data_IF_983840843981
#
_entry.id   IF_983840843981
#
_cell.length_a   1.000
_cell.length_b   1.000
_cell.length_c   1.000
_cell.angle_alpha   90.00
_cell.angle_beta   90.00
_cell.angle_gamma   90.00
#
_symmetry.space_group_name_H-M   'P 1'
#
loop_
_entity.id
_entity.type
_entity.pdbx_description
1 polymer ?
#
# COMPACT_ATOMS: atom_id res chain seq x y z
N UNK A 1 16.35 -1.59 -63.44
CA UNK A 1 16.31 -2.49 -62.24
C UNK A 1 15.98 -1.02 -60.91
N UNK A 2 15.07 -0.41 -60.53
CA UNK A 2 14.65 0.57 -59.63
C UNK A 2 15.09 0.47 -58.56
N UNK A 3 15.82 1.11 -58.05
CA UNK A 3 15.65 0.84 -56.33
C UNK A 3 14.44 1.30 -55.40
N UNK A 4 13.94 0.37 -54.21
CA UNK A 4 12.75 0.57 -53.56
C UNK A 4 12.43 1.86 -52.80
N UNK A 5 11.80 3.08 -53.26
CA UNK A 5 11.56 3.53 -52.02
C UNK A 5 11.80 3.32 -50.74
N UNK A 6 12.42 3.51 -49.53
CA UNK A 6 12.32 3.78 -48.39
C UNK A 6 11.35 4.27 -47.95
N UNK A 7 9.97 4.24 -47.95
CA UNK A 7 8.57 4.26 -46.82
C UNK A 7 9.74 5.17 -45.35
N UNK A 8 9.64 6.58 -45.09
CA UNK A 8 9.98 6.71 -44.08
C UNK A 8 9.05 6.73 -43.09
N UNK A 9 8.71 5.92 -42.51
CA UNK A 9 7.47 5.60 -41.62
C UNK A 9 7.47 7.28 -40.53
N UNK A 10 6.01 8.47 -40.92
CA UNK A 10 6.47 9.19 -40.35
C UNK A 10 6.50 9.00 -38.43
N UNK A 11 7.22 9.06 -37.88
CA UNK A 11 7.43 9.17 -36.17
C UNK A 11 6.01 9.04 -36.46
N UNK A 12 4.57 8.52 -35.24
CA UNK A 12 3.54 8.77 -34.47
C UNK A 12 3.93 10.51 -33.62
N UNK A 13 2.78 11.21 -33.56
CA UNK A 13 3.01 12.47 -32.88
C UNK A 13 3.21 11.79 -31.51
N UNK A 14 4.11 12.41 -30.80
CA UNK A 14 4.41 11.98 -29.32
C UNK A 14 2.97 12.67 -28.70
N UNK A 15 1.94 11.79 -28.62
CA UNK A 15 0.89 11.96 -27.77
C UNK A 15 1.08 12.40 -26.33
N UNK A 16 0.34 14.19 -26.66
CA UNK A 16 0.37 14.42 -24.96
C UNK A 16 0.83 13.72 -23.90
N UNK A 17 1.54 13.94 -22.97
CA UNK A 17 1.63 12.54 -21.47
C UNK A 17 0.52 13.20 -21.04
N UNK A 18 -0.54 11.73 -21.20
CA UNK A 18 -1.79 11.58 -20.64
C UNK A 18 -2.12 12.43 -19.41
N UNK A 19 -2.87 13.49 -19.39
CA UNK A 19 -3.16 14.26 -18.29
C UNK A 19 -3.43 13.83 -17.30
N UNK A 20 -2.13 13.55 -16.50
CA UNK A 20 -2.27 12.57 -16.03
C UNK A 20 -3.34 11.87 -14.45
N UNK A 21 -3.19 10.67 -14.29
CA UNK A 21 -4.55 10.46 -13.25
C UNK A 21 -3.57 10.81 -12.10
N UNK A 22 -4.18 11.49 -11.62
CA UNK A 22 -3.92 12.25 -10.04
C UNK A 22 -4.43 11.39 -9.30
N UNK A 23 -3.85 10.59 -8.00
CA UNK A 23 -4.67 9.67 -7.18
C UNK A 23 -4.39 11.00 -5.82
N UNK A 24 -5.09 11.03 -5.45
CA UNK A 24 -5.28 12.39 -3.73
C UNK A 24 -4.95 10.58 -2.34
N UNK A 25 -3.78 10.42 -1.90
CA UNK A 25 -3.46 9.87 -1.12
C UNK A 25 -4.72 10.24 0.71
N UNK A 26 -5.01 8.98 0.63
CA UNK A 26 -6.38 8.96 2.21
C UNK A 26 -5.74 9.14 3.83
N UNK A 27 -4.21 9.33 3.58
CA UNK A 27 -3.78 9.45 5.03
C UNK A 27 -3.13 11.26 5.03
N UNK A 28 -2.38 11.24 3.90
CA UNK A 28 -1.33 12.69 4.02
C UNK A 28 -2.71 13.78 2.95
N UNK A 29 -3.34 13.33 2.55
CA UNK A 29 -3.80 14.60 1.38
C UNK A 29 -3.23 15.12 0.45
N UNK A 30 -1.87 14.43 0.00
CA UNK A 30 -1.33 14.88 -0.98
C UNK A 30 -1.79 14.34 -2.36
N UNK A 31 -1.59 14.99 -3.55
CA UNK A 31 -1.99 14.92 -4.53
C UNK A 31 -0.77 14.32 -5.76
N UNK A 32 -0.54 13.12 -6.18
CA UNK A 32 0.44 11.80 -6.66
C UNK A 32 -0.10 11.70 -7.99
N UNK A 33 1.01 12.65 -9.26
CA UNK A 33 0.95 12.33 -10.52
C UNK A 33 1.21 11.18 -10.88
N UNK A 34 0.40 10.52 -11.89
CA UNK A 34 1.13 9.06 -12.95
C UNK A 34 0.79 7.87 -11.94
N UNK A 35 -0.40 8.07 -10.95
CA UNK A 35 -0.65 6.62 -10.16
C UNK A 35 -1.54 6.30 -11.23
N UNK A 36 -1.65 4.92 -11.07
CA UNK A 36 -2.29 3.84 -12.01
C UNK A 36 -3.24 3.14 -11.06
N UNK A 37 -4.34 3.39 -10.92
CA UNK A 37 -5.34 2.99 -9.52
C UNK A 37 -6.19 1.68 -10.32
N UNK A 38 -5.97 1.05 -9.98
CA UNK A 38 -7.30 -0.02 -10.71
C UNK A 38 -8.87 -0.33 -10.59
N UNK A 39 -9.82 0.12 -11.85
CA UNK A 39 -10.86 0.45 -12.02
C UNK A 39 -11.23 -0.20 -10.91
N UNK A 40 -11.08 -1.31 -10.16
CA UNK A 40 -12.37 -2.20 -9.45
C UNK A 40 -12.23 -2.23 -8.04
N UNK A 41 -11.36 -1.17 -7.29
CA UNK A 41 -11.27 -1.28 -5.98
C UNK A 41 -11.86 0.33 -5.17
N UNK A 42 -12.73 -0.08 -4.45
CA UNK A 42 -13.02 0.84 -3.39
C UNK A 42 -12.19 1.21 -2.23
N UNK A 43 -10.65 0.79 -2.13
CA UNK A 43 -9.93 1.36 -1.73
C UNK A 43 -9.33 2.59 -1.54
N UNK A 44 -9.35 3.15 -1.10
CA UNK A 44 -8.95 4.51 -0.14
C UNK A 44 -7.43 4.14 -0.31
N UNK A 45 -6.56 4.79 -1.91
CA UNK A 45 -5.33 4.77 -2.47
C UNK A 45 -4.07 5.20 -1.22
N UNK A 46 -3.00 5.02 -0.71
CA UNK A 46 -2.24 5.75 -0.16
C UNK A 46 -1.12 5.60 -0.94
N UNK A 47 -0.19 7.20 -0.55
CA UNK A 47 1.22 7.40 -1.31
C UNK A 47 2.14 6.02 -0.70
N UNK A 48 3.35 5.70 -1.16
CA UNK A 48 4.44 4.73 -0.71
C UNK A 48 4.40 5.39 1.56
N UNK A 49 4.85 6.48 1.50
CA UNK A 49 4.88 6.86 2.81
C UNK A 49 3.87 6.31 3.95
N UNK A 50 2.69 6.83 3.74
CA UNK A 50 1.31 6.36 4.22
C UNK A 50 1.12 4.86 4.15
N UNK A 51 1.62 3.99 2.96
CA UNK A 51 1.10 2.65 3.28
C UNK A 51 2.10 1.99 3.94
N UNK A 52 3.87 2.47 4.57
CA UNK A 52 4.96 1.91 5.42
C UNK A 52 4.21 2.21 6.07
N UNK A 53 3.81 3.53 7.53
CA UNK A 53 3.64 3.92 8.15
C UNK A 53 2.59 2.92 8.51
N UNK A 54 1.34 2.77 7.74
CA UNK A 54 0.28 1.43 7.94
C UNK A 54 0.68 0.28 8.47
N UNK A 55 2.08 0.03 7.55
CA UNK A 55 2.15 -1.54 7.96
C UNK A 55 3.25 -1.48 9.01
N UNK A 56 4.15 -0.30 9.30
CA UNK A 56 4.44 -0.50 10.66
C UNK A 56 3.83 -0.33 11.85
N UNK A 57 2.50 0.31 11.96
CA UNK A 57 1.33 0.82 12.83
C UNK A 57 1.06 -1.08 13.44
N UNK A 58 0.61 -1.73 11.82
CA UNK A 58 -0.40 -2.86 12.06
C UNK A 58 0.99 -4.10 12.71
N UNK A 59 2.24 -3.82 12.11
CA UNK A 59 2.74 -4.99 12.34
C UNK A 59 3.24 -4.34 14.14
N UNK A 60 3.50 -3.28 14.48
CA UNK A 60 3.51 -3.39 16.09
C UNK A 60 2.33 -3.56 16.71
N UNK A 61 0.74 -3.04 16.35
CA UNK A 61 -0.37 -3.76 16.89
C UNK A 61 -0.31 -4.81 17.23
N UNK A 62 0.21 -5.65 16.39
CA UNK A 62 -0.25 -7.22 16.10
C UNK A 62 1.18 -7.91 17.06
N UNK A 63 2.18 -6.87 17.34
CA UNK A 63 3.20 -7.66 18.66
C UNK A 63 2.40 -7.05 19.75
N UNK A 64 2.00 -5.75 20.43
CA UNK A 64 1.33 -5.82 21.10
C UNK A 64 0.08 -6.69 21.50
N UNK A 65 -0.36 -6.81 20.42
CA UNK A 65 -1.60 -7.46 20.88
C UNK A 65 -1.26 -9.23 20.96
N UNK A 66 -0.42 -9.84 20.76
CA UNK A 66 0.59 -10.83 20.79
C UNK A 66 1.66 -10.79 21.80
N UNK A 67 1.72 -9.75 22.68
CA UNK A 67 2.07 -9.73 23.93
C UNK A 67 0.89 -9.81 25.16
N UNK A 68 1.05 -10.83 25.05
CA UNK A 68 -0.32 -11.04 26.68
C UNK A 68 0.30 -9.83 27.98
N UNK A 69 -0.43 -9.94 29.13
CA UNK A 69 -0.27 -8.99 30.22
C UNK A 69 1.31 -8.89 31.00
N UNK A 70 1.94 -9.51 30.47
CA UNK A 70 3.78 -9.66 30.45
C UNK A 70 4.12 -9.68 32.08
N UNK A 71 2.67 -9.80 32.95
CA UNK A 71 2.53 -10.51 34.54
C UNK A 71 2.14 -11.75 34.72
N UNK A 72 1.45 -12.63 33.96
CA UNK A 72 0.66 -13.65 34.24
C UNK A 72 0.87 -15.02 33.83
N UNK A 73 1.02 -15.84 33.99
CA UNK A 73 1.89 -17.05 34.12
C UNK A 73 1.97 -17.78 32.27
N UNK A 74 0.59 -17.38 32.02
CA UNK A 74 0.63 -17.44 30.21
C UNK A 74 0.96 -16.37 29.53
N UNK A 75 1.30 -15.22 30.00
CA UNK A 75 1.99 -14.60 28.91
C UNK A 75 3.45 -14.78 29.12
N UNK A 76 3.85 -15.63 30.25
CA UNK A 76 5.06 -15.90 29.58
C UNK A 76 5.75 -17.38 29.23
N UNK A 77 4.62 -18.04 29.28
CA UNK A 77 4.63 -19.39 28.65
C UNK A 77 4.43 -19.30 27.11
N UNK A 78 3.63 -19.06 26.54
CA UNK A 78 2.94 -18.84 25.45
C UNK A 78 1.74 -19.78 25.86
N UNK A 79 1.00 -19.90 26.56
CA UNK A 79 0.03 -20.16 26.57
C UNK A 79 -1.14 -19.43 27.31
N UNK A 80 -2.46 -19.98 26.76
CA UNK A 80 -3.79 -18.73 27.85
C UNK A 80 -3.62 -18.90 29.11
N UNK A 81 -3.69 -17.49 29.86
CA UNK A 81 -3.34 -17.27 31.00
C UNK A 81 -4.73 -17.57 32.06
N UNK A 82 -5.64 -17.48 31.16
CA UNK A 82 -7.18 -17.71 31.78
C UNK A 82 -7.69 -17.06 32.99
N UNK A 83 -7.14 -15.94 33.34
CA UNK A 83 -7.46 -15.21 34.63
C UNK A 83 -6.51 -13.62 34.90
N UNK A 84 -6.17 -13.30 33.70
CA UNK A 84 -6.22 -11.65 33.65
C UNK A 84 -6.98 -11.12 32.72
N UNK A 85 -7.26 -9.88 32.99
CA UNK A 85 -8.80 -9.45 31.94
C UNK A 85 -7.69 -8.95 30.41
N UNK A 86 -6.43 -9.64 30.08
CA UNK A 86 -6.21 -8.96 28.71
C UNK A 86 -6.19 -11.20 27.72
N UNK A 87 -5.91 -11.97 28.94
CA UNK A 87 -6.13 -13.54 28.40
C UNK A 87 -7.62 -13.82 28.72
N UNK A 88 -8.33 -13.33 29.38
CA UNK A 88 -10.06 -13.74 29.60
C UNK A 88 -10.61 -12.90 27.82
N UNK A 89 -9.47 -13.39 27.03
CA UNK A 89 -10.63 -12.76 25.42
C UNK A 89 -11.42 -13.68 24.58
#
# INVERSE_FOLDING_TARGET
>A
PEPPHRRTRKRPPLEPPQDGVMALCAGCQSLFPGVSLPPQRRCRWLCPDCRAQRRDFNREQRFYKGLGCGSCAGCLSTEDCGSCCICLR
#
